data_IF_818520955707
#
_entry.id   IF_818520955707
#
_cell.length_a   1.000
_cell.length_b   1.000
_cell.length_c   1.000
_cell.angle_alpha   90.00
_cell.angle_beta   90.00
_cell.angle_gamma   90.00
#
_symmetry.space_group_name_H-M   'P 1'
#
loop_
_entity.id
_entity.type
_entity.pdbx_description
1 polymer ?
#
# COMPACT_ATOMS: atom_id res chain seq x y z
N UNK A 1 30.92 -10.77 4.85
CA UNK A 1 30.14 -9.95 6.35
C UNK A 1 29.37 -9.89 6.16
N UNK A 2 28.44 -10.53 7.04
CA UNK A 2 26.92 -10.36 7.80
C UNK A 2 26.87 -9.50 8.67
N UNK A 3 26.56 -8.31 8.95
CA UNK A 3 26.28 -7.49 10.13
C UNK A 3 25.39 -8.04 10.83
N UNK A 4 25.71 -8.25 12.30
CA UNK A 4 24.64 -8.86 13.63
C UNK A 4 23.31 -8.25 13.43
N UNK A 5 22.18 -9.35 13.25
CA UNK A 5 21.12 -8.73 13.25
C UNK A 5 20.11 -8.04 14.12
N UNK A 6 21.09 -7.63 15.03
CA UNK A 6 20.63 -7.39 16.36
C UNK A 6 20.25 -5.73 16.89
N UNK A 7 20.34 -4.79 15.95
CA UNK A 7 20.13 -3.50 15.88
C UNK A 7 19.13 -2.74 14.97
N UNK A 8 18.34 -4.22 13.84
CA UNK A 8 17.51 -3.35 13.50
C UNK A 8 16.10 -2.28 14.00
N UNK A 9 15.77 -1.48 14.16
CA UNK A 9 14.71 -0.87 14.26
C UNK A 9 13.18 -1.57 14.30
N UNK A 10 12.74 -1.85 15.08
CA UNK A 10 10.99 -2.63 14.99
C UNK A 10 10.56 -1.48 13.94
N UNK A 11 9.95 -1.85 12.89
CA UNK A 11 8.61 -1.06 12.32
C UNK A 11 7.28 -1.35 12.68
N UNK A 12 6.63 -0.23 13.45
CA UNK A 12 5.67 -0.54 14.38
C UNK A 12 4.38 0.03 12.52
N UNK A 13 3.48 -0.73 12.94
CA UNK A 13 2.11 -0.22 11.61
C UNK A 13 1.09 -0.39 12.77
N UNK A 14 0.07 0.08 11.78
CA UNK A 14 -1.31 0.29 11.90
C UNK A 14 -1.93 -0.61 11.53
N UNK A 15 -2.46 -1.49 11.89
CA UNK A 15 -3.73 -2.37 11.55
C UNK A 15 -4.93 -1.84 11.07
N UNK A 16 -5.84 -1.64 10.22
CA UNK A 16 -6.82 -0.55 10.82
C UNK A 16 -8.01 -1.32 10.26
N UNK A 17 -9.28 -1.23 10.43
CA UNK A 17 -10.65 -2.16 10.10
C UNK A 17 -11.58 -1.50 10.95
N UNK A 18 -12.73 -0.83 10.07
CA UNK A 18 -14.01 -0.96 10.24
C UNK A 18 -14.94 -1.76 10.68
N UNK A 19 -14.83 -3.04 10.27
CA UNK A 19 -14.94 -4.89 10.98
C UNK A 19 -14.55 -4.74 12.34
N UNK A 20 -14.99 -5.97 12.68
CA UNK A 20 -14.79 -6.15 14.28
C UNK A 20 -13.09 -6.92 14.48
N UNK A 21 -12.52 -6.35 14.96
CA UNK A 21 -11.46 -6.94 15.89
C UNK A 21 -10.94 -8.56 14.98
N UNK A 22 -12.18 -9.29 15.65
CA UNK A 22 -12.43 -10.92 15.25
C UNK A 22 -11.99 -11.48 13.35
N UNK A 23 -12.81 -10.40 12.85
CA UNK A 23 -12.54 -10.59 11.45
C UNK A 23 -11.26 -10.28 10.85
N UNK A 24 -9.93 -10.14 11.46
CA UNK A 24 -8.83 -9.98 11.21
C UNK A 24 -7.96 -10.61 12.48
N UNK A 25 -8.05 -11.01 13.31
CA UNK A 25 -7.75 -11.64 14.50
C UNK A 25 -6.21 -12.34 13.88
N UNK A 26 -6.53 -13.38 12.88
CA UNK A 26 -5.54 -14.44 12.89
C UNK A 26 -4.44 -13.38 11.68
N UNK A 27 -4.88 -12.77 10.91
CA UNK A 27 -4.07 -11.29 10.48
C UNK A 27 -3.00 -11.05 11.22
N UNK A 28 -3.86 -10.43 12.36
CA UNK A 28 -2.87 -9.58 13.09
C UNK A 28 -2.24 -10.37 14.19
N UNK A 29 -2.03 -12.00 14.45
CA UNK A 29 -1.57 -12.68 14.89
C UNK A 29 0.10 -12.46 13.84
N UNK A 30 -0.42 -13.22 12.90
CA UNK A 30 0.67 -13.62 11.77
C UNK A 30 1.54 -12.86 11.57
N UNK A 31 1.21 -11.40 11.62
CA UNK A 31 2.05 -9.58 11.03
C UNK A 31 2.57 -9.82 12.90
N UNK A 32 2.30 -10.10 13.47
CA UNK A 32 2.82 -9.46 14.81
C UNK A 32 3.90 -10.58 15.22
N UNK A 33 3.85 -11.76 14.67
CA UNK A 33 4.78 -12.61 14.34
C UNK A 33 6.01 -12.66 13.55
N UNK A 34 5.69 -11.63 12.59
CA UNK A 34 7.02 -11.32 12.42
C UNK A 34 8.48 -10.72 12.94
N UNK A 35 9.63 -10.74 12.57
CA UNK A 35 10.90 -9.84 12.82
C UNK A 35 10.68 -8.79 12.77
N UNK A 36 10.85 -7.64 13.93
CA UNK A 36 10.98 -6.47 13.99
C UNK A 36 9.75 -5.77 13.53
N UNK A 37 8.87 -6.48 13.39
CA UNK A 37 7.03 -5.96 13.48
C UNK A 37 6.94 -5.62 14.87
N UNK A 38 6.30 -4.45 14.84
CA UNK A 38 5.30 -4.13 15.95
C UNK A 38 3.97 -3.71 15.74
N UNK A 39 2.87 -4.45 16.05
CA UNK A 39 1.56 -3.97 15.16
C UNK A 39 0.95 -3.52 16.49
N UNK A 40 0.12 -2.11 15.97
CA UNK A 40 -1.14 -1.34 16.31
C UNK A 40 -1.99 -2.01 16.16
N UNK A 41 -3.30 -2.09 16.60
CA UNK A 41 -4.73 -2.40 16.33
C UNK A 41 -5.23 -1.14 16.79
N UNK A 42 -6.05 -0.89 15.63
CA UNK A 42 -6.34 0.80 15.60
C UNK A 42 -8.11 0.46 14.99
N UNK A 43 -8.98 0.53 15.71
CA UNK A 43 -10.54 0.52 15.65
C UNK A 43 -11.15 1.84 14.19
N UNK A 44 -11.33 1.31 13.17
CA UNK A 44 -11.85 2.46 13.02
C UNK A 44 -13.62 2.82 13.15
N UNK A 45 -13.96 3.83 13.07
CA UNK A 45 -15.52 3.80 13.40
C UNK A 45 -16.24 3.45 12.15
N UNK A 46 -17.57 2.60 12.48
CA UNK A 46 -18.52 2.16 11.28
C UNK A 46 -19.18 3.23 10.56
N UNK A 47 -19.27 4.51 11.37
CA UNK A 47 -20.29 5.49 10.84
C UNK A 47 -19.03 6.62 10.83
N UNK A 48 -19.52 7.74 10.21
CA UNK A 48 -18.48 8.99 10.19
C UNK A 48 -17.09 8.99 10.32
N UNK A 49 -16.69 8.14 9.12
CA UNK A 49 -15.20 7.72 8.84
C UNK A 49 -14.42 9.36 8.40
N UNK A 50 -15.55 9.79 7.83
CA UNK A 50 -15.07 11.17 7.49
C UNK A 50 -14.08 12.58 9.06
N UNK A 51 -14.65 12.02 9.80
CA UNK A 51 -14.59 13.03 10.64
C UNK A 51 -13.32 12.33 11.23
N UNK A 52 -13.16 10.77 11.34
CA UNK A 52 -11.91 10.41 12.10
C UNK A 52 -10.73 10.67 11.89
N UNK A 53 -10.36 10.92 12.56
CA UNK A 53 -8.53 11.43 12.41
C UNK A 53 -7.39 10.31 12.73
N UNK A 54 -6.75 10.00 11.72
CA UNK A 54 -5.73 8.55 12.38
C UNK A 54 -4.67 9.13 12.86
N UNK A 55 -4.25 9.10 14.17
CA UNK A 55 -2.84 9.56 14.70
C UNK A 55 -1.88 9.00 14.42
N UNK A 56 -1.13 9.73 13.09
CA UNK A 56 0.21 9.50 12.99
C UNK A 56 1.42 8.37 13.58
N UNK A 57 1.26 9.65 15.02
CA UNK A 57 2.46 9.61 15.91
C UNK A 57 3.08 7.67 16.35
N UNK A 58 4.26 7.65 15.97
CA UNK A 58 5.07 6.41 16.63
C UNK A 58 4.43 5.57 15.40
N UNK A 59 3.85 5.58 14.65
CA UNK A 59 3.57 5.01 13.13
C UNK A 59 4.65 4.77 12.05
N UNK A 60 5.14 4.10 11.62
CA UNK A 60 5.89 3.67 10.20
C UNK A 60 5.05 3.33 9.26
N UNK A 61 3.71 3.10 9.21
CA UNK A 61 3.16 2.79 8.18
C UNK A 61 1.42 2.30 8.64
N UNK A 62 0.89 2.02 7.82
CA UNK A 62 -0.72 1.78 8.55
C UNK A 62 -1.28 0.63 6.92
N UNK A 63 -1.68 -0.47 7.33
CA UNK A 63 -2.29 -0.89 6.65
C UNK A 63 -4.08 -1.09 7.16
N UNK A 64 -4.95 -0.70 5.87
CA UNK A 64 -6.33 -0.73 6.00
C UNK A 64 -7.10 -2.13 5.64
N UNK A 65 -7.74 -2.66 6.73
CA UNK A 65 -8.25 -3.62 5.91
C UNK A 65 -9.66 -3.57 5.93
N UNK A 66 -10.58 -3.73 4.67
CA UNK A 66 -11.90 -3.73 4.27
C UNK A 66 -12.48 -5.11 3.92
N UNK A 67 -13.49 -4.93 5.08
CA UNK A 67 -14.56 -6.66 5.21
C UNK A 67 -15.49 -6.49 3.90
N UNK A 68 -15.45 -7.12 2.87
CA UNK A 68 -16.36 -7.02 1.66
C UNK A 68 -17.82 -7.61 2.54
N UNK A 69 -18.22 -8.07 3.19
CA UNK A 69 -18.80 -8.88 4.09
C UNK A 69 -19.48 -7.41 5.02
N UNK A 70 -18.83 -6.31 5.53
CA UNK A 70 -18.98 -5.28 6.03
C UNK A 70 -20.11 -4.44 5.66
N UNK A 71 -19.68 -4.31 4.19
CA UNK A 71 -20.16 -3.16 3.42
C UNK A 71 -19.96 -3.20 1.61
N UNK A 72 -19.64 -4.57 1.37
CA UNK A 72 -19.70 -4.68 -0.12
C UNK A 72 -18.06 -4.35 -0.37
N UNK A 73 -18.05 -4.17 -1.75
CA UNK A 73 -16.83 -3.95 -2.19
C UNK A 73 -16.50 -2.36 -2.46
N UNK A 74 -16.83 -1.77 -1.57
CA UNK A 74 -16.95 -0.11 -1.72
C UNK A 74 -16.04 0.51 -1.19
N UNK A 75 -14.79 0.59 -1.32
CA UNK A 75 -13.86 1.26 -0.62
C UNK A 75 -13.81 2.62 -1.59
N UNK A 76 -13.13 3.18 -2.45
CA UNK A 76 -13.06 4.13 -3.21
C UNK A 76 -14.22 4.20 -4.29
N UNK A 77 -14.36 5.37 -4.78
CA UNK A 77 -15.17 6.00 -6.25
C UNK A 77 -16.28 5.23 -6.99
N UNK A 78 -16.80 4.80 -5.40
CA UNK A 78 -18.29 4.30 -6.13
C UNK A 78 -19.23 4.46 -5.37
N UNK A 79 -20.80 4.41 -5.28
CA UNK A 79 -21.56 4.72 -4.59
C UNK A 79 -21.23 3.99 -3.04
N UNK A 80 -21.74 4.48 -2.03
CA UNK A 80 -21.68 4.84 -0.48
C UNK A 80 -20.23 3.96 -0.19
N UNK A 81 -18.99 4.52 -1.14
CA UNK A 81 -17.64 4.53 -1.10
C UNK A 81 -17.03 4.82 0.81
N UNK A 82 -16.37 4.25 1.76
CA UNK A 82 -16.12 4.57 2.95
C UNK A 82 -15.50 5.24 3.45
N UNK A 83 -14.32 4.95 2.47
CA UNK A 83 -12.98 5.96 2.24
C UNK A 83 -12.29 6.90 1.52
N UNK A 84 -13.38 6.93 0.66
CA UNK A 84 -13.45 8.32 -0.38
C UNK A 84 -12.49 9.93 -0.07
N UNK A 85 -13.34 10.11 1.40
CA UNK A 85 -12.26 11.55 2.40
C UNK A 85 -10.85 10.72 3.39
N UNK A 86 -11.72 9.75 4.20
CA UNK A 86 -10.07 8.62 4.76
C UNK A 86 -9.33 8.70 3.81
N UNK A 87 -9.44 7.84 3.09
CA UNK A 87 -8.09 7.47 2.39
C UNK A 87 -6.92 8.48 1.52
N UNK A 88 -7.30 9.68 0.80
CA UNK A 88 -6.96 10.85 0.81
C UNK A 88 -6.16 11.40 2.09
N UNK A 89 -6.73 11.53 3.26
CA UNK A 89 -6.12 11.99 4.41
C UNK A 89 -5.03 10.96 4.98
N UNK A 90 -5.06 10.10 4.88
CA UNK A 90 -4.32 9.14 5.43
C UNK A 90 -3.02 8.64 4.53
N UNK A 91 -3.07 9.30 2.88
CA UNK A 91 -2.01 9.42 2.32
C UNK A 91 -1.60 11.03 2.42
N UNK A 92 -2.02 11.54 2.97
CA UNK A 92 -1.49 12.97 2.91
C UNK A 92 -0.75 13.28 4.71
N UNK A 93 -1.44 12.22 5.26
CA UNK A 93 -0.33 12.09 6.92
C UNK A 93 0.94 10.97 6.89
N UNK A 94 0.90 9.97 6.12
CA UNK A 94 1.59 9.06 5.95
C UNK A 94 2.65 9.08 4.54
N UNK A 95 1.81 9.36 3.51
CA UNK A 95 2.82 9.65 2.12
C UNK A 95 2.10 8.23 1.65
N UNK A 96 2.20 8.10 0.52
CA UNK A 96 1.41 7.11 -0.35
C UNK A 96 2.22 6.01 -0.12
N UNK A 97 3.49 5.76 -0.07
CA UNK A 97 4.89 4.66 0.45
C UNK A 97 4.43 4.23 1.80
N UNK A 98 3.56 4.72 2.68
CA UNK A 98 3.04 4.05 3.98
C UNK A 98 2.12 3.24 3.85
N UNK A 99 1.49 3.36 3.07
CA UNK A 99 -0.47 3.19 2.94
C UNK A 99 -0.42 1.60 2.38
N UNK A 100 -0.75 0.83 3.00
CA UNK A 100 -1.46 -0.69 2.65
C UNK A 100 -3.11 -0.50 2.63
N UNK A 101 -3.95 -1.04 1.46
CA UNK A 101 -4.96 -1.33 1.37
C UNK A 101 -5.86 -2.88 1.63
N UNK A 102 -6.41 -3.55 1.85
CA UNK A 102 -6.53 -4.98 2.15
C UNK A 102 -8.24 -5.47 1.89
N UNK A 103 -8.59 -5.72 0.48
CA UNK A 103 -9.69 -5.72 0.44
C UNK A 103 -10.09 -7.28 1.06
N UNK A 104 -10.90 -7.68 1.91
CA UNK A 104 -10.64 -9.09 2.48
C UNK A 104 -12.24 -9.60 2.57
N UNK A 105 -12.37 -11.28 2.79
CA UNK A 105 -13.57 -11.98 2.55
C UNK A 105 -14.04 -12.45 1.44
N UNK A 106 -12.63 -12.28 -0.14
CA UNK A 106 -13.65 -12.76 -1.21
C UNK A 106 -13.83 -13.74 -0.93
N UNK A 107 -14.77 -14.69 -1.49
CA UNK A 107 -15.12 -16.27 -1.71
C UNK A 107 -14.22 -16.73 -2.46
N UNK A 108 -12.66 -16.85 -1.85
CA UNK A 108 -11.35 -18.25 -2.21
C UNK A 108 -12.10 -19.34 -2.02
N UNK A 109 -11.28 -20.36 -2.42
CA UNK A 109 -11.30 -21.21 -1.97
C UNK A 109 -9.59 -21.69 -2.07
N UNK A 110 -9.42 -21.46 -0.78
CA UNK A 110 -8.08 -21.83 -0.01
C UNK A 110 -7.70 -23.48 0.11
N UNK A 111 -8.89 -24.27 0.47
CA UNK A 111 -8.98 -25.32 0.76
C UNK A 111 -9.10 -26.58 -0.12
N UNK A 112 -8.41 -27.72 0.34
CA UNK A 112 -8.38 -28.33 -0.97
C UNK A 112 -9.40 -29.36 -1.87
N UNK A 113 -10.57 -28.69 -2.05
CA UNK A 113 -11.76 -28.40 -2.95
C UNK A 113 -11.94 -27.53 -3.67
N UNK A 114 -11.17 -26.73 -3.62
CA UNK A 114 -11.83 -25.27 -4.26
C UNK A 114 -11.48 -25.64 -5.50
N UNK A 115 -12.07 -24.37 -6.27
CA UNK A 115 -11.08 -23.97 -7.85
C UNK A 115 -9.96 -24.44 -8.04
N UNK A 116 -8.90 -24.64 -9.27
CA UNK A 116 -8.00 -25.28 -9.33
C UNK A 116 -7.07 -24.22 -8.60
N UNK A 117 -5.75 -23.98 -8.52
CA UNK A 117 -4.92 -22.85 -8.20
C UNK A 117 -5.04 -21.98 -9.30
N UNK A 118 -4.72 -22.37 -10.79
CA UNK A 118 -5.25 -21.76 -11.84
C UNK A 118 -6.88 -20.68 -11.49
N UNK A 119 -7.72 -21.38 -11.82
CA UNK A 119 -8.89 -20.37 -11.39
C UNK A 119 -8.57 -19.80 -10.60
N UNK A 120 -8.14 -19.60 -9.41
CA UNK A 120 -7.80 -19.00 -8.00
C UNK A 120 -7.73 -17.79 -8.48
N UNK A 121 -6.15 -18.15 -9.37
CA UNK A 121 -5.57 -16.68 -10.02
C UNK A 121 -6.40 -15.79 -10.87
N UNK A 122 -7.21 -16.58 -11.91
CA UNK A 122 -7.81 -15.80 -12.95
C UNK A 122 -9.00 -15.24 -12.56
N UNK A 123 -9.25 -15.53 -11.23
CA UNK A 123 -10.80 -15.34 -10.74
C UNK A 123 -10.00 -13.34 -9.83
N UNK A 124 -9.12 -13.82 -9.02
CA UNK A 124 -8.21 -12.48 -9.01
C UNK A 124 -7.30 -11.73 -9.52
N UNK A 125 -7.29 -12.05 -10.32
CA UNK A 125 -6.98 -11.04 -11.50
C UNK A 125 -8.00 -10.06 -11.90
N UNK A 126 -9.45 -11.06 -12.26
CA UNK A 126 -11.13 -10.56 -12.59
C UNK A 126 -11.00 -9.49 -11.65
N UNK A 127 -11.15 -9.44 -9.92
CA UNK A 127 -11.60 -9.13 -9.19
C UNK A 127 -10.13 -7.75 -8.45
N UNK A 128 -9.23 -8.05 -8.99
CA UNK A 128 -8.29 -6.73 -9.07
C UNK A 128 -8.10 -6.03 -10.10
N UNK A 129 -8.82 -6.46 -11.56
CA UNK A 129 -8.89 -6.13 -12.46
C UNK A 129 -10.18 -4.80 -12.19
N UNK A 130 -11.40 -5.50 -11.96
CA UNK A 130 -12.27 -4.57 -11.22
C UNK A 130 -12.03 -3.61 -10.15
N UNK A 131 -11.20 -3.47 -9.40
CA UNK A 131 -10.67 -2.78 -8.21
C UNK A 131 -10.33 -1.28 -8.95
N UNK A 132 -9.31 -1.88 -9.44
CA UNK A 132 -8.00 -1.19 -10.55
C UNK A 132 -9.02 0.29 -11.74
N UNK A 133 -10.20 -0.17 -11.72
CA UNK A 133 -10.77 0.03 -13.18
C UNK A 133 -11.93 0.82 -12.30
N UNK A 134 -12.86 0.51 -11.35
CA UNK A 134 -13.72 0.91 -10.31
C UNK A 134 -13.13 2.23 -9.66
N UNK A 135 -11.78 1.54 -8.70
CA UNK A 135 -11.73 2.49 -7.45
C UNK A 135 -10.21 2.74 -7.47
N UNK A 136 -10.21 3.77 -8.27
CA UNK A 136 -8.19 4.09 -8.70
C UNK A 136 -8.04 5.30 -7.80
N UNK A 137 -8.83 5.88 -6.59
CA UNK A 137 -8.33 6.77 -5.46
C UNK A 137 -7.41 5.43 -4.50
N UNK A 138 -8.41 4.55 -4.74
CA UNK A 138 -7.25 3.46 -3.65
C UNK A 138 -5.99 3.31 -4.04
N UNK A 139 -5.76 3.23 -5.49
CA UNK A 139 -4.47 2.73 -6.10
C UNK A 139 -3.61 4.60 -6.11
N UNK A 140 -4.37 5.48 -6.28
CA UNK A 140 -3.36 6.71 -6.33
C UNK A 140 -3.18 6.59 -4.83
N UNK A 141 -3.59 6.50 -3.52
CA UNK A 141 -3.36 6.64 -2.05
C UNK A 141 -2.65 5.75 -1.65
N UNK A 142 -2.60 4.67 -1.82
CA UNK A 142 -1.54 3.43 -1.29
C UNK A 142 -0.42 3.11 -2.05
N UNK A 143 0.36 2.79 -1.64
CA UNK A 143 1.99 1.46 -2.63
C UNK A 143 1.47 0.57 -2.10
N UNK A 144 0.44 -0.01 -1.73
CA UNK A 144 -0.20 -1.56 -2.33
C UNK A 144 -1.32 -1.66 -1.90
N UNK A 145 -2.11 -1.76 -3.02
CA UNK A 145 -3.75 -2.70 -2.30
C UNK A 145 -3.84 -3.70 -3.10
N UNK A 146 -4.45 -4.85 -2.45
CA UNK A 146 -4.22 -6.43 -2.35
C UNK A 146 -6.08 -6.44 -2.16
N UNK A 147 -6.37 -7.86 -2.29
CA UNK A 147 -7.53 -8.84 -2.36
C UNK A 147 -7.17 -9.56 -1.79
N UNK A 148 -7.98 -10.31 -0.55
CA UNK A 148 -7.94 -11.35 -0.30
C UNK A 148 -8.76 -12.22 0.68
N UNK A 149 -8.66 -13.87 0.60
CA UNK A 149 -10.09 -14.15 1.38
C UNK A 149 -9.99 -13.91 2.85
N UNK A 150 -10.18 -14.58 3.67
CA UNK A 150 -10.60 -14.63 5.58
C UNK A 150 -9.35 -14.20 6.21
N UNK A 151 -9.42 -13.35 6.84
CA UNK A 151 -8.38 -12.82 7.88
C UNK A 151 -8.80 -13.16 9.60
N UNK A 152 -10.03 -14.03 9.52
CA UNK A 152 -10.22 -14.11 10.56
C UNK A 152 -9.75 -15.35 11.62
N UNK A 153 -10.20 -16.39 11.17
CA UNK A 153 -9.43 -17.91 12.01
C UNK A 153 -8.14 -18.63 11.21
N UNK A 154 -7.92 -17.91 9.66
CA UNK A 154 -7.07 -18.29 8.81
C UNK A 154 -6.78 -16.94 8.13
N UNK A 155 -5.57 -17.15 7.34
CA UNK A 155 -5.12 -15.97 6.45
C UNK A 155 -4.60 -16.35 5.02
N UNK A 156 -6.18 -16.19 4.54
CA UNK A 156 -6.09 -16.53 3.24
C UNK A 156 -5.62 -16.07 1.98
N UNK A 157 -4.06 -15.52 2.17
CA UNK A 157 -3.28 -15.09 1.08
C UNK A 157 -2.29 -16.08 0.64
N UNK A 158 -2.38 -15.83 -0.67
CA UNK A 158 -1.33 -16.60 -1.95
C UNK A 158 0.42 -15.98 -0.92
N UNK A 159 1.63 -17.01 -1.38
CA UNK A 159 2.92 -16.67 -1.22
C UNK A 159 3.32 -15.13 -1.44
N UNK A 160 2.79 -14.92 -2.86
CA UNK A 160 3.24 -13.85 -3.17
C UNK A 160 2.84 -12.73 -2.83
N UNK A 161 1.44 -12.30 -3.04
CA UNK A 161 0.92 -11.45 -1.37
C UNK A 161 1.43 -11.39 -0.32
N UNK A 162 2.15 -12.40 0.14
CA UNK A 162 2.97 -12.17 1.41
C UNK A 162 4.34 -11.58 1.40
N UNK A 163 4.55 -12.16 0.20
CA UNK A 163 5.93 -11.38 -0.07
C UNK A 163 5.95 -10.14 -0.64
N UNK A 164 4.77 -9.76 -1.27
CA UNK A 164 4.76 -8.13 -1.54
C UNK A 164 4.52 -7.19 -0.24
N UNK A 165 3.20 -8.11 0.92
CA UNK A 165 3.41 -7.18 2.45
C UNK A 165 4.82 -7.06 2.58
N UNK A 166 5.76 -8.12 3.16
CA UNK A 166 6.84 -8.11 3.78
C UNK A 166 7.96 -7.43 3.11
N UNK A 167 7.67 -7.06 1.86
CA UNK A 167 8.52 -5.67 1.28
C UNK A 167 7.85 -4.36 1.27
N UNK A 168 6.55 -4.47 1.21
CA UNK A 168 6.14 -2.92 2.05
C UNK A 168 6.62 -3.28 3.42
N UNK A 169 6.07 -3.78 4.49
CA UNK A 169 7.05 -3.65 5.85
C UNK A 169 8.40 -3.20 6.17
N UNK A 170 9.06 -3.83 5.31
CA UNK A 170 10.57 -3.41 5.12
C UNK A 170 10.64 -1.89 4.47
N UNK A 171 10.14 -1.82 3.26
CA UNK A 171 10.04 -0.16 2.78
C UNK A 171 9.56 0.90 3.99
N UNK A 172 8.49 0.64 4.84
CA UNK A 172 8.13 1.40 6.12
C UNK A 172 9.27 1.70 6.80
N UNK A 173 9.88 0.63 7.14
CA UNK A 173 11.25 0.69 7.97
C UNK A 173 12.28 1.50 7.55
N UNK A 174 12.73 1.52 6.32
CA UNK A 174 13.81 2.25 5.72
C UNK A 174 13.22 3.66 5.42
N UNK A 175 12.06 4.06 5.15
CA UNK A 175 11.70 5.21 4.80
C UNK A 175 11.69 6.02 6.32
N UNK A 176 11.64 5.23 8.04
CA UNK A 176 11.10 6.08 8.66
C UNK A 176 12.82 6.45 9.43
N UNK A 177 13.94 5.67 8.53
CA UNK A 177 15.28 6.39 9.31
C UNK A 177 15.53 7.97 8.21
N UNK A 178 15.55 8.23 6.97
CA UNK A 178 15.41 8.96 6.12
C UNK A 178 14.64 10.41 7.14
N UNK A 179 13.67 10.20 7.91
CA UNK A 179 13.33 11.32 8.41
C UNK A 179 13.69 11.73 9.58
N UNK A 180 14.50 11.11 9.94
CA UNK A 180 15.27 11.09 11.60
C UNK A 180 16.72 11.61 11.67
N UNK A 181 16.79 11.98 10.73
CA UNK A 181 18.07 13.07 10.56
C UNK A 181 17.88 14.41 11.17
N UNK A 182 18.04 15.21 12.15
CA UNK A 182 18.41 16.80 12.09
C UNK A 182 19.21 17.41 11.51
N UNK A 183 20.02 17.11 10.44
CA UNK A 183 21.15 17.67 10.32
C UNK A 183 21.14 18.61 8.99
N UNK A 184 19.98 18.97 8.60
CA UNK A 184 19.72 19.94 7.23
C UNK A 184 19.13 21.53 7.85
N UNK A 185 18.44 21.47 9.12
CA UNK A 185 18.51 23.36 9.60
C UNK A 185 19.60 23.45 10.21
N UNK A 186 20.59 24.59 9.21
CA UNK A 186 21.20 25.01 8.93
C UNK A 186 20.90 26.59 8.56
N UNK A 187 20.90 27.53 9.39
CA UNK A 187 20.29 29.10 9.21
C UNK A 187 20.79 29.75 7.70
N UNK A 188 20.66 30.27 6.91
CA UNK A 188 21.42 31.46 6.97
C UNK A 188 19.56 32.40 5.97
N UNK A 189 19.55 33.51 7.30
CA UNK A 189 18.75 34.40 6.80
C UNK A 189 19.01 35.40 5.38
N UNK A 190 18.42 35.77 4.64
CA UNK A 190 18.87 37.15 4.21
C UNK A 190 19.07 37.19 2.54
N UNK A 191 17.93 37.99 1.71
CA UNK A 191 18.33 38.79 0.62
C UNK A 191 17.40 37.43 -0.77
N UNK A 192 15.99 37.70 -1.04
CA UNK A 192 15.90 38.00 -1.91
C UNK A 192 16.14 39.52 -3.10
N UNK A 193 16.00 39.19 -4.61
CA UNK A 193 15.40 38.31 -5.38
C UNK A 193 16.33 37.90 -6.76
N UNK A 194 16.01 37.32 -7.52
CA UNK A 194 16.57 37.01 -8.86
C UNK A 194 16.63 35.37 -9.32
N UNK A 195 15.71 35.35 -10.24
CA UNK A 195 15.42 33.91 -10.67
C UNK A 195 16.31 33.12 -11.48
N UNK A 196 16.63 31.88 -11.29
CA UNK A 196 16.70 30.86 -11.96
C UNK A 196 15.75 29.47 -12.28
N UNK A 197 15.78 29.27 -13.19
CA UNK A 197 14.63 28.36 -14.51
C UNK A 197 15.39 27.06 -13.68
N UNK A 198 14.23 26.07 -13.34
CA UNK A 198 14.20 24.80 -13.41
C UNK A 198 14.74 24.08 -14.45
N UNK A 199 16.16 23.00 -13.34
CA UNK A 199 16.00 21.78 -13.45
C UNK A 199 15.52 20.93 -14.08
N UNK A 200 14.41 20.83 -13.70
CA UNK A 200 13.58 19.76 -13.33
C UNK A 200 12.90 19.22 -15.41
N UNK A 201 13.16 19.99 -16.46
CA UNK A 201 12.37 20.23 -17.23
C UNK A 201 13.00 19.10 -17.73
N UNK A 202 14.40 19.23 -17.70
CA UNK A 202 15.68 18.46 -18.36
C UNK A 202 15.87 16.74 -18.25
N UNK A 203 15.05 16.68 -17.27
CA UNK A 203 15.51 14.49 -17.25
C UNK A 203 13.75 14.28 -17.94
N UNK A 204 12.70 14.84 -17.78
CA UNK A 204 11.44 14.78 -18.19
C UNK A 204 11.58 14.27 -20.62
N UNK A 205 12.24 15.53 -20.06
CA UNK A 205 12.50 14.89 -22.36
C UNK A 205 13.73 13.93 -22.36
N UNK A 206 14.77 14.19 -21.42
CA UNK A 206 15.59 12.76 -21.89
C UNK A 206 14.89 11.29 -21.92
N UNK A 207 14.51 11.60 -20.60
CA UNK A 207 13.28 9.66 -20.60
C UNK A 207 12.26 9.93 -21.84
N UNK A 208 11.55 10.73 -22.35
CA UNK A 208 10.18 10.45 -23.33
C UNK A 208 11.27 10.31 -24.70
N UNK A 209 12.19 10.88 -24.58
CA UNK A 209 13.68 10.72 -26.00
C UNK A 209 14.03 9.28 -26.04
N UNK A 210 14.71 8.79 -24.92
CA UNK A 210 14.84 7.44 -24.66
C UNK A 210 13.87 6.22 -24.89
N UNK A 211 12.91 6.52 -24.22
CA UNK A 211 11.56 5.48 -24.47
C UNK A 211 11.28 5.42 -25.76
N UNK A 212 11.07 6.57 -27.00
CA UNK A 212 11.26 6.54 -27.90
C UNK A 212 11.98 6.03 -28.95
N UNK A 213 13.05 6.09 -28.84
CA UNK A 213 14.41 5.52 -29.41
C UNK A 213 14.22 4.40 -29.27
N UNK A 214 13.89 3.67 -27.99
CA UNK A 214 14.06 2.21 -27.84
C UNK A 214 12.54 1.48 -29.18
N UNK A 215 11.78 2.55 -29.09
CA UNK A 215 10.10 1.75 -29.42
C UNK A 215 10.18 2.46 -31.19
N UNK A 216 11.17 2.96 -31.52
CA UNK A 216 11.75 3.12 -33.38
C UNK A 216 12.39 2.00 -33.25
N UNK A 217 13.71 1.54 -32.80
CA UNK A 217 14.46 0.38 -33.34
C UNK A 217 13.73 -1.09 -33.31
N UNK A 218 12.78 -1.08 -32.43
CA UNK A 218 11.84 -2.01 -32.33
C UNK A 218 11.25 -2.49 -33.82
N UNK A 219 10.49 -1.74 -33.94
CA UNK A 219 9.52 -1.17 -34.64
C UNK A 219 10.41 -1.43 -36.18
N UNK A 220 11.77 -0.81 -36.87
CA UNK A 220 13.31 -0.99 -37.60
C UNK A 220 13.30 -2.60 -37.89
N UNK A 221 13.40 -3.30 -36.73
CA UNK A 221 13.57 -4.69 -36.61
C UNK A 221 12.52 -6.00 -37.30
N UNK A 222 10.79 -5.16 -37.32
CA UNK A 222 10.11 -6.07 -37.49
C UNK A 222 9.77 -5.89 -39.24
N UNK A 223 10.20 -4.92 -39.69
CA UNK A 223 9.85 -4.85 -41.30
C UNK A 223 11.01 -4.89 -42.15
N UNK A 224 11.82 -5.70 -41.61
CA UNK A 224 13.01 -6.66 -42.52
C UNK A 224 12.45 -7.86 -43.08
N UNK A 225 11.57 -8.45 -42.96
CA UNK A 225 10.96 -9.83 -43.75
C UNK A 225 10.01 -9.48 -44.91
#
# INVERSE_FOLDING_TARGET
MELPSSKAKPVTIGICTSALRSNIEAFIAKVSALINVTVRFIELPYNDLDSFRLLSDGLDGVIICHSINNRGFAITDVMDALYDKFLPRVRRNFGKDRVCVFAHDFPWPMAPGGPSRNDHAAIKDTYMGSFRSNQPTTFECCKLAMICGRLDKQVDMDEEDWKQLEVFLYQCRVHSESFNNPSDACNTCSSNPGGSRSYTFLIIVGVIAFVAYKTFQHFRKSNKK
#
